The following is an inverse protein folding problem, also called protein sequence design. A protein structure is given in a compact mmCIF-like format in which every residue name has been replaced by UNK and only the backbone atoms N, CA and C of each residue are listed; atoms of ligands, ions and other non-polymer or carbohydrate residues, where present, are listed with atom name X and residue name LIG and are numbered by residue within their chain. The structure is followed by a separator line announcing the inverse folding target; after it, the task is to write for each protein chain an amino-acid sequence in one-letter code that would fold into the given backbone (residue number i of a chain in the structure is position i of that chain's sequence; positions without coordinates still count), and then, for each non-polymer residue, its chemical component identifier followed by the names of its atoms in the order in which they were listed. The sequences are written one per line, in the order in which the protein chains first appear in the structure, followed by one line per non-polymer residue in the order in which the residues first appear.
data_IF_263882153463
#
_entry.id   IF_263882153463
#
_cell.length_a   1.000
_cell.length_b   1.000
_cell.length_c   1.000
_cell.angle_alpha   90.00
_cell.angle_beta   90.00
_cell.angle_gamma   90.00
#
_symmetry.space_group_name_H-M   'P 1'
#
loop_
_entity.id
_entity.type
_entity.pdbx_description
1 polymer ?
#
# COMPACT_ATOMS: atom_id res chain seq x y z
N UNK A 1 -29.35 -30.51 -12.29
CA UNK A 1 -28.32 -29.75 -12.18
C UNK A 1 -28.28 -28.37 -13.33
N UNK A 2 -28.96 -27.76 -12.55
CA UNK A 2 -29.16 -26.23 -13.20
C UNK A 2 -29.38 -25.04 -12.28
N UNK A 3 -27.89 -24.45 -12.02
CA UNK A 3 -27.66 -23.28 -10.86
C UNK A 3 -26.19 -23.04 -10.85
N UNK A 4 -25.88 -22.75 -12.59
CA UNK A 4 -24.23 -21.67 -12.96
C UNK A 4 -25.24 -20.61 -13.24
N UNK A 5 -26.14 -20.15 -12.33
CA UNK A 5 -26.45 -18.48 -12.79
C UNK A 5 -25.43 -17.94 -12.18
N UNK A 6 -24.58 -17.38 -12.72
CA UNK A 6 -23.71 -16.23 -12.78
C UNK A 6 -23.96 -15.36 -12.23
N UNK A 7 -23.49 -15.60 -10.60
CA UNK A 7 -23.24 -15.37 -9.63
C UNK A 7 -22.40 -13.61 -9.76
N UNK A 8 -23.43 -12.62 -9.98
CA UNK A 8 -22.65 -10.96 -10.01
C UNK A 8 -22.38 -11.35 -8.61
N UNK A 9 -21.03 -10.96 -7.93
CA UNK A 9 -20.54 -10.94 -7.01
C UNK A 9 -21.25 -9.75 -6.12
N UNK A 10 -21.98 -9.42 -5.34
CA UNK A 10 -22.54 -8.08 -4.60
C UNK A 10 -21.53 -7.80 -4.13
N UNK A 11 -21.64 -6.08 -4.13
CA UNK A 11 -20.42 -5.40 -3.85
C UNK A 11 -19.62 -5.47 -2.87
N UNK A 12 -20.86 -6.20 -1.98
CA UNK A 12 -19.68 -6.19 -0.22
C UNK A 12 -18.82 -7.28 -0.50
N UNK A 13 -19.24 -8.45 -1.43
CA UNK A 13 -18.30 -9.57 -1.15
C UNK A 13 -17.43 -9.54 -2.26
N UNK A 14 -17.64 -8.79 -3.19
CA UNK A 14 -16.62 -8.11 -4.07
C UNK A 14 -15.26 -7.86 -3.40
N UNK A 15 -15.58 -6.42 -2.50
CA UNK A 15 -15.19 -5.60 -2.24
C UNK A 15 -13.68 -6.46 -0.62
N UNK A 16 -14.66 -7.56 0.07
CA UNK A 16 -14.39 -8.34 0.86
C UNK A 16 -13.85 -9.18 0.35
N UNK A 17 -13.50 -10.12 -0.61
CA UNK A 17 -12.93 -11.30 -1.36
C UNK A 17 -11.49 -10.46 -1.90
N UNK A 18 -11.30 -9.35 -1.98
CA UNK A 18 -10.05 -8.42 -2.37
C UNK A 18 -9.79 -7.94 -1.37
N UNK A 19 -10.22 -8.07 0.15
CA UNK A 19 -9.13 -7.06 1.00
C UNK A 19 -8.30 -7.61 1.94
N UNK A 20 -8.10 -9.52 1.34
CA UNK A 20 -7.23 -10.38 2.38
C UNK A 20 -5.92 -9.75 1.13
N UNK A 21 -5.85 -9.73 -0.45
CA UNK A 21 -4.67 -9.91 -0.97
C UNK A 21 -4.20 -8.37 -1.18
N UNK A 22 -5.12 -7.26 -0.81
CA UNK A 22 -4.59 -5.92 -0.57
C UNK A 22 -3.83 -5.56 0.71
N UNK A 23 -4.29 -6.34 1.77
CA UNK A 23 -3.67 -6.32 3.05
C UNK A 23 -1.97 -7.36 2.91
N UNK A 24 -2.33 -8.07 2.21
CA UNK A 24 -1.17 -9.37 2.27
C UNK A 24 0.19 -8.02 0.82
N UNK A 25 -0.62 -7.46 0.15
CA UNK A 25 0.30 -6.58 -0.52
C UNK A 25 0.80 -5.35 0.34
N UNK A 26 0.29 -4.77 0.97
CA UNK A 26 0.70 -3.56 2.03
C UNK A 26 2.02 -4.14 2.78
N UNK A 27 1.61 -4.92 3.28
CA UNK A 27 2.89 -6.45 4.36
C UNK A 27 4.03 -6.46 3.53
N UNK A 28 3.52 -7.35 2.07
CA UNK A 28 4.91 -7.47 1.42
C UNK A 28 5.56 -5.91 0.73
N UNK A 29 5.17 -4.90 0.37
CA UNK A 29 5.53 -3.59 -0.22
C UNK A 29 6.10 -3.29 1.30
N UNK A 30 5.98 -2.82 2.52
CA UNK A 30 6.29 -2.47 3.79
C UNK A 30 7.60 -3.26 4.05
N UNK A 31 7.75 -4.37 3.87
CA UNK A 31 9.02 -5.03 3.67
C UNK A 31 9.93 -4.96 3.16
N UNK A 32 9.54 -4.75 1.56
CA UNK A 32 10.66 -4.82 0.71
C UNK A 32 11.09 -3.13 0.46
N UNK A 33 10.33 -2.16 0.37
CA UNK A 33 10.35 -0.74 1.20
C UNK A 33 11.35 -0.88 2.09
N UNK A 34 11.37 -1.29 3.38
CA UNK A 34 12.17 -1.35 4.04
C UNK A 34 13.70 -1.89 4.16
N UNK A 35 13.88 -3.10 3.25
CA UNK A 35 14.88 -3.78 2.36
C UNK A 35 15.88 -1.97 1.27
N UNK A 36 14.61 -1.65 0.67
CA UNK A 36 15.30 -0.85 -0.02
C UNK A 36 16.28 0.21 0.57
N UNK A 37 15.14 0.52 1.84
CA UNK A 37 15.74 1.86 2.75
C UNK A 37 16.96 1.54 3.16
N UNK A 38 16.93 0.03 3.78
CA UNK A 38 18.54 -0.06 4.25
C UNK A 38 19.91 -0.05 3.09
N UNK A 39 19.15 -0.56 2.19
CA UNK A 39 20.06 -0.70 0.70
C UNK A 39 20.91 0.65 0.27
N UNK A 40 19.68 1.87 0.15
CA UNK A 40 19.81 3.22 0.25
C UNK A 40 20.70 3.77 0.85
N UNK A 41 20.43 3.83 2.39
CA UNK A 41 21.14 4.02 3.76
C UNK A 41 22.69 3.47 3.48
N UNK A 42 22.57 2.61 3.16
CA UNK A 42 24.06 1.56 3.06
C UNK A 42 24.80 2.17 1.97
N UNK A 43 24.55 2.55 1.01
CA UNK A 43 25.11 2.19 -0.46
C UNK A 43 25.38 3.56 -0.90
N UNK A 44 23.94 4.87 -0.76
CA UNK A 44 24.04 6.22 -0.91
C UNK A 44 24.32 7.27 -0.13
N UNK A 45 23.46 7.23 0.90
CA UNK A 45 23.73 8.21 1.94
C UNK A 45 24.66 7.75 2.79
N UNK A 46 25.49 7.20 3.65
CA UNK A 46 26.97 6.79 4.22
C UNK A 46 27.82 6.96 3.45
N UNK A 47 27.81 6.75 1.98
CA UNK A 47 28.97 7.20 0.88
C UNK A 47 28.96 9.00 0.08
N UNK A 48 28.04 9.63 0.89
CA UNK A 48 27.29 10.71 0.53
C UNK A 48 28.75 12.01 1.09
N UNK A 49 29.04 12.60 0.95
CA UNK A 49 29.68 13.90 1.52
C UNK A 49 28.55 14.70 2.18
N UNK A 50 27.57 14.24 1.96
CA UNK A 50 26.54 15.09 2.68
C UNK A 50 25.57 14.96 3.86
N UNK A 51 25.57 15.76 5.03
CA UNK A 51 25.40 14.82 6.24
C UNK A 51 24.05 14.51 6.84
N UNK A 52 24.03 13.57 7.25
CA UNK A 52 22.94 13.08 7.23
C UNK A 52 23.16 12.92 8.56
N UNK A 53 21.54 12.90 9.12
CA UNK A 53 21.21 13.53 11.28
C UNK A 53 20.55 12.09 11.09
N UNK A 54 19.58 11.31 10.12
CA UNK A 54 19.26 10.27 10.69
C UNK A 54 20.20 9.00 11.71
N UNK A 55 19.39 8.09 12.49
CA UNK A 55 19.96 7.07 13.04
C UNK A 55 19.14 5.61 12.72
N UNK A 56 20.03 4.46 12.47
CA UNK A 56 19.44 2.94 11.99
C UNK A 56 19.94 2.86 13.55
N UNK A 57 18.93 2.35 14.55
CA UNK A 57 18.99 1.77 15.90
C UNK A 57 17.85 0.87 15.98
N UNK A 58 17.83 -0.03 16.98
CA UNK A 58 16.92 -1.10 17.33
C UNK A 58 15.59 -0.07 17.31
N UNK A 59 15.64 1.05 17.90
CA UNK A 59 14.55 1.80 18.42
C UNK A 59 13.78 2.23 17.37
N UNK A 60 14.67 3.07 16.35
CA UNK A 60 13.97 3.59 15.50
C UNK A 60 13.52 2.39 14.02
N UNK A 61 13.86 1.58 14.21
CA UNK A 61 13.68 0.33 13.39
C UNK A 61 12.12 0.17 13.83
N UNK A 62 11.61 -0.23 15.55
CA UNK A 62 10.92 -0.61 16.09
C UNK A 62 9.88 0.38 15.74
N UNK A 63 9.76 2.29 16.15
CA UNK A 63 9.20 2.96 15.95
C UNK A 63 8.70 3.60 14.31
N UNK A 64 9.46 3.34 13.47
CA UNK A 64 9.30 3.05 12.13
C UNK A 64 8.13 1.59 11.73
N UNK A 65 8.43 0.56 12.35
CA UNK A 65 7.20 -0.69 12.19
C UNK A 65 5.84 -0.24 13.06
N UNK A 66 6.22 0.32 14.19
CA UNK A 66 4.92 1.28 14.69
C UNK A 66 4.08 2.07 13.98
N UNK A 67 5.09 3.38 12.96
CA UNK A 67 4.57 4.00 12.28
C UNK A 67 3.41 3.34 10.86
N UNK A 68 4.68 1.94 10.31
CA UNK A 68 4.03 1.39 9.37
C UNK A 68 2.62 0.81 9.41
N UNK A 69 2.56 0.12 11.16
CA UNK A 69 1.23 -0.69 11.66
C UNK A 69 0.02 0.37 11.47
N UNK A 70 -0.03 2.06 11.25
CA UNK A 70 -0.88 3.32 11.73
C UNK A 70 -1.13 3.06 10.10
N UNK A 71 0.30 3.52 9.13
CA UNK A 71 -0.36 3.77 7.86
C UNK A 71 -0.76 2.72 7.04
N UNK A 72 -1.01 1.36 7.34
CA UNK A 72 -1.70 -0.07 7.11
C UNK A 72 -3.35 0.05 7.62
N UNK A 73 -3.70 0.77 8.92
CA UNK A 73 -5.05 0.93 9.21
C UNK A 73 -5.06 2.30 8.63
N UNK A 74 -4.58 3.29 8.26
CA UNK A 74 -4.85 3.98 7.04
C UNK A 74 -5.83 3.96 5.85
N UNK A 75 -4.31 2.76 5.59
CA UNK A 75 -4.79 2.08 4.08
C UNK A 75 -6.20 1.36 4.18
N UNK A 76 -6.17 0.53 5.43
CA UNK A 76 -7.58 -0.21 5.34
C UNK A 76 -8.95 1.04 5.67
N UNK A 77 -8.56 1.98 6.32
CA UNK A 77 -9.90 2.69 6.16
C UNK A 77 -9.97 3.56 4.63
N UNK A 78 -9.00 3.75 4.04
CA UNK A 78 -8.96 3.98 2.44
C UNK A 78 -9.74 3.27 1.32
N UNK A 79 -9.53 2.19 2.06
CA UNK A 79 -10.05 0.88 0.93
C UNK A 79 -11.57 0.96 1.55
N UNK A 80 -12.15 1.37 2.48
CA UNK A 80 -13.70 0.95 2.44
C UNK A 80 -14.52 2.61 1.51
N UNK A 81 -13.52 3.20 0.93
CA UNK A 81 -14.15 4.24 -0.24
C UNK A 81 -13.88 3.70 -0.86
N UNK A 82 -13.68 2.56 -1.23
CA UNK A 82 -14.29 2.04 -2.60
C UNK A 82 -15.66 1.22 -2.56
N UNK A 83 -16.17 0.53 -1.79
CA UNK A 83 -17.73 0.39 -1.51
C UNK A 83 -18.18 1.70 -1.69
N UNK A 84 -18.08 2.34 -1.15
CA UNK A 84 -18.83 3.84 -0.82
C UNK A 84 -18.86 4.56 -2.28
N UNK A 85 -17.54 4.86 -2.74
CA UNK A 85 -17.84 5.48 -4.48
C UNK A 85 -18.44 4.63 -5.33
N UNK A 86 -18.47 3.24 -4.61
CA UNK A 86 -19.67 2.74 -6.12
C UNK A 86 -21.40 3.48 -5.29
N UNK A 87 -21.67 3.16 -4.49
CA UNK A 87 -22.58 3.32 -3.83
C UNK A 87 -23.52 5.07 -4.17
N UNK A 88 -22.11 6.06 -4.40
CA UNK A 88 -22.29 7.24 -4.90
C UNK A 88 -22.67 7.52 -6.59
N UNK A 89 -21.91 6.98 -6.82
CA UNK A 89 -21.68 7.48 -8.39
C UNK A 89 -22.41 6.20 -9.18
N UNK A 90 -22.87 5.24 -9.00
CA UNK A 90 -23.92 3.79 -9.59
C UNK A 90 -23.20 3.83 -10.78
N UNK A 91 -22.10 3.25 -10.67
CA UNK A 91 -21.10 2.96 -12.30
C UNK A 91 -22.09 2.02 -13.44
N UNK A 92 -22.19 2.14 -14.50
CA UNK A 92 -23.14 1.79 -15.72
C UNK A 92 -22.55 0.31 -15.58
N UNK A 93 -20.86 0.06 -15.62
CA UNK A 93 -20.10 -0.97 -15.88
C UNK A 93 -19.31 -0.94 -14.33
N UNK A 94 -20.28 -1.83 -13.03
CA UNK A 94 -19.72 -1.89 -11.80
C UNK A 94 -18.33 -2.57 -11.88
N UNK A 95 -18.37 -3.88 -13.19
CA UNK A 95 -17.44 -5.11 -12.71
C UNK A 95 -16.11 -4.16 -13.45
N UNK A 96 -15.92 -3.33 -14.53
CA UNK A 96 -14.75 -2.69 -15.10
C UNK A 96 -14.65 -1.33 -13.79
N UNK A 97 -15.27 -0.79 -13.27
CA UNK A 97 -15.27 0.42 -11.77
C UNK A 97 -14.88 -0.41 -10.33
N UNK A 98 -15.03 -1.78 -10.11
CA UNK A 98 -14.51 -1.91 -8.94
C UNK A 98 -12.88 -2.44 -9.25
N UNK A 99 -12.77 -3.02 -10.30
CA UNK A 99 -11.51 -3.46 -11.12
C UNK A 99 -10.53 -2.33 -11.34
N UNK A 100 -10.90 -1.11 -11.73
CA UNK A 100 -10.30 0.25 -11.79
C UNK A 100 -9.87 0.63 -10.42
N UNK A 101 -10.92 0.91 -9.40
CA UNK A 101 -10.98 1.48 -8.44
C UNK A 101 -9.87 0.49 -7.46
N UNK A 102 -10.00 -0.80 -7.83
CA UNK A 102 -9.14 -1.31 -6.81
C UNK A 102 -7.91 -1.65 -6.78
N UNK A 103 -7.03 -1.40 -8.20
CA UNK A 103 -6.04 -1.30 -8.68
C UNK A 103 -5.55 0.03 -8.28
N UNK A 104 -5.93 1.14 -8.70
CA UNK A 104 -5.54 1.98 -8.19
C UNK A 104 -5.22 2.82 -6.20
N UNK A 105 -6.24 1.96 -5.99
CA UNK A 105 -6.32 1.86 -4.20
C UNK A 105 -5.34 1.09 -3.69
N UNK A 106 -5.20 -0.20 -4.48
CA UNK A 106 -3.73 -0.89 -4.34
C UNK A 106 -2.70 -0.67 -4.34
N UNK A 107 -2.33 -0.02 -5.92
CA UNK A 107 -0.83 0.35 -6.25
C UNK A 107 -0.31 2.00 -5.45
N UNK A 108 -1.38 2.56 -5.34
CA UNK A 108 -1.31 4.15 -4.87
C UNK A 108 -0.64 3.73 -3.25
N UNK A 109 -1.62 2.67 -2.73
CA UNK A 109 -1.32 2.40 -0.89
C UNK A 109 -0.28 1.22 -0.73
N UNK A 110 0.07 0.56 -1.86
CA UNK A 110 1.42 -0.33 -1.94
C UNK A 110 3.24 0.75 -2.36
N UNK A 111 2.20 1.70 -3.12
CA UNK A 111 3.45 2.61 -3.39
C UNK A 111 4.06 3.83 -2.33
N UNK A 112 3.02 3.92 -1.40
CA UNK A 112 3.27 4.82 -0.46
C UNK A 112 4.88 4.51 0.34
N UNK A 113 5.13 3.23 1.02
CA UNK A 113 6.36 2.74 1.54
C UNK A 113 7.49 3.20 0.87
N UNK A 114 7.70 3.24 -0.21
CA UNK A 114 8.70 3.48 -1.11
C UNK A 114 9.26 4.92 -1.45
N UNK A 115 8.28 5.81 -1.15
CA UNK A 115 8.31 7.39 -1.26
C UNK A 115 9.30 7.65 0.01
N UNK A 116 9.65 6.82 0.69
CA UNK A 116 10.78 7.43 2.24
C UNK A 116 12.15 6.73 1.46
N UNK A 117 12.54 5.28 1.24
CA UNK A 117 13.88 5.31 0.31
C UNK A 117 13.93 6.01 -0.94
N UNK A 118 12.91 6.05 -1.87
CA UNK A 118 13.13 7.00 -2.86
C UNK A 118 13.37 8.77 -2.78
N UNK A 119 12.91 9.23 -1.78
CA UNK A 119 13.04 10.50 -1.43
C UNK A 119 14.86 10.27 -0.96
N UNK A 120 15.31 9.68 -0.08
CA UNK A 120 16.48 9.77 0.45
C UNK A 120 17.21 9.49 -0.37
N UNK A 121 17.31 8.19 -1.69
CA UNK A 121 18.06 8.27 -3.06
C UNK A 121 18.15 9.46 -3.91
N UNK A 122 16.91 10.55 -4.15
CA UNK A 122 16.99 11.29 -4.56
C UNK A 122 18.14 12.85 -3.63
N UNK A 123 17.99 12.53 -2.45
CA UNK A 123 17.95 13.92 -2.00
C UNK A 123 20.02 13.69 -1.51
N UNK A 124 20.53 12.47 -1.36
CA UNK A 124 22.12 11.92 -1.44
C UNK A 124 22.88 11.62 -2.32
N UNK A 125 22.12 11.49 -4.06
CA UNK A 125 22.75 11.33 -4.90
C UNK A 125 23.06 12.85 -5.45
#
# INVERSE_FOLDING_TARGET
MENEIWKSDSRKEWWRKKRLNYNIGLIVSGILAFILYIIVVEFVVLKSEKRWEGELTIFSIIFQGIGYLIMIGCANLLYYLGPISELLIKPKNAKNYRLLTYRIGYWFSCGIPFLVPALLFIEFI
#
